data_IF_201379277051
#
_entry.id   IF_201379277051
#
_cell.length_a   1.000
_cell.length_b   1.000
_cell.length_c   1.000
_cell.angle_alpha   90.00
_cell.angle_beta   90.00
_cell.angle_gamma   90.00
#
_symmetry.space_group_name_H-M   'P 1'
#
loop_
_entity.id
_entity.type
_entity.pdbx_description
1 polymer ?
#
# COMPACT_ATOMS: atom_id res chain seq x y z
N UNK A 1 -32.37 14.70 1.89
CA UNK A 1 -32.84 13.17 2.80
C UNK A 1 -31.26 12.81 3.15
N UNK A 2 -30.80 13.38 4.06
CA UNK A 2 -29.79 13.41 4.86
C UNK A 2 -29.81 11.87 5.43
N UNK A 3 -28.78 11.08 5.69
CA UNK A 3 -28.03 10.20 6.17
C UNK A 3 -26.99 10.55 7.36
N UNK A 4 -26.99 10.42 8.52
CA UNK A 4 -26.35 10.47 9.76
C UNK A 4 -25.29 10.52 9.81
N UNK A 5 -23.96 10.83 10.14
CA UNK A 5 -22.41 11.08 10.40
C UNK A 5 -22.93 10.79 12.19
N UNK A 6 -22.57 9.85 12.72
CA UNK A 6 -22.18 9.66 14.10
C UNK A 6 -21.30 10.73 15.16
N UNK A 7 -21.67 11.72 14.99
CA UNK A 7 -20.39 12.41 16.43
C UNK A 7 -20.61 11.51 17.77
N UNK A 8 -19.50 11.10 18.44
CA UNK A 8 -19.35 11.13 19.46
C UNK A 8 -19.43 11.61 20.68
N UNK A 9 -19.90 12.01 21.36
CA UNK A 9 -20.80 13.48 22.16
C UNK A 9 -19.97 13.11 23.31
N UNK A 10 -18.81 13.61 23.55
CA UNK A 10 -18.11 13.77 24.86
C UNK A 10 -18.48 14.43 25.92
N UNK A 11 -19.58 14.06 26.42
CA UNK A 11 -20.18 14.72 28.22
C UNK A 11 -19.66 13.22 29.31
N UNK A 12 -19.23 13.39 29.83
CA UNK A 12 -18.73 13.44 30.87
C UNK A 12 -17.05 13.12 31.56
N UNK A 13 -16.65 13.41 31.60
CA UNK A 13 -14.90 13.71 32.59
C UNK A 13 -14.71 14.93 33.14
N UNK A 14 -14.43 14.72 34.29
CA UNK A 14 -14.71 16.00 35.12
C UNK A 14 -13.39 17.18 34.85
N UNK A 15 -13.84 18.45 34.29
CA UNK A 15 -12.99 19.38 33.99
C UNK A 15 -12.09 20.25 34.58
N UNK A 16 -11.31 19.56 35.63
CA UNK A 16 -10.48 20.71 36.64
C UNK A 16 -8.93 20.89 36.62
N UNK A 17 -8.28 20.04 34.97
CA UNK A 17 -7.22 19.72 35.15
C UNK A 17 -6.99 20.81 33.56
N UNK A 18 -7.70 21.45 33.00
CA UNK A 18 -7.40 22.37 31.67
C UNK A 18 -7.83 23.63 31.52
N UNK A 19 -7.16 24.17 31.36
CA UNK A 19 -7.62 25.49 30.48
C UNK A 19 -8.26 26.44 29.47
N UNK A 20 -9.14 26.86 28.77
CA UNK A 20 -9.42 27.23 27.28
C UNK A 20 -8.27 28.56 27.43
N UNK A 21 -8.13 28.20 26.06
CA UNK A 21 -7.20 29.78 25.69
C UNK A 21 -8.53 30.30 24.56
N UNK A 22 -7.80 31.56 24.46
CA UNK A 22 -8.65 32.71 23.89
C UNK A 22 -8.95 32.47 22.01
N UNK A 23 -8.32 31.26 21.57
CA UNK A 23 -8.31 30.61 20.10
C UNK A 23 -9.30 29.15 20.15
N UNK A 24 -9.93 29.03 21.51
CA UNK A 24 -10.58 27.98 21.65
C UNK A 24 -9.83 26.29 21.65
N UNK A 25 -8.45 26.57 21.98
CA UNK A 25 -7.39 25.52 22.12
C UNK A 25 -8.04 25.13 23.71
N UNK A 26 -7.10 24.34 24.32
CA UNK A 26 -7.01 24.07 26.05
C UNK A 26 -5.83 23.61 25.79
N UNK A 27 -5.58 23.99 26.89
CA UNK A 27 -3.40 23.61 27.81
C UNK A 27 -3.84 22.52 28.95
N UNK A 28 -3.35 21.77 28.79
CA UNK A 28 -3.15 20.78 30.67
C UNK A 28 -2.50 20.97 31.09
N UNK A 29 -2.96 21.72 32.17
CA UNK A 29 -1.92 22.11 33.93
C UNK A 29 -1.98 21.32 34.34
N UNK A 30 -1.47 19.90 34.34
CA UNK A 30 -0.99 18.88 35.87
C UNK A 30 0.64 19.61 35.61
N UNK A 31 0.79 19.46 36.92
CA UNK A 31 2.48 19.27 37.37
C UNK A 31 2.70 17.79 37.07
N UNK A 32 3.52 17.65 36.78
CA UNK A 32 4.38 15.69 37.04
C UNK A 32 4.97 16.01 38.25
N UNK A 33 4.67 16.18 39.16
CA UNK A 33 4.89 15.34 40.23
C UNK A 33 5.21 13.56 40.59
N UNK A 34 6.79 13.44 40.49
CA UNK A 34 7.17 12.05 40.75
C UNK A 34 6.50 11.26 41.79
N UNK A 35 5.54 10.18 41.94
CA UNK A 35 5.53 8.79 42.97
C UNK A 35 5.05 7.70 42.49
N UNK A 36 6.57 6.85 42.47
CA UNK A 36 6.77 5.53 42.61
C UNK A 36 5.36 5.54 43.26
N UNK A 37 4.88 4.21 42.81
CA UNK A 37 4.16 2.83 43.97
C UNK A 37 4.24 1.98 43.08
N UNK A 38 5.27 0.86 44.18
CA UNK A 38 4.85 -0.63 43.97
C UNK A 38 4.26 -1.10 43.41
N UNK A 39 4.45 -2.15 42.77
CA UNK A 39 4.00 -3.57 41.99
C UNK A 39 4.75 -4.56 41.63
N UNK A 40 5.14 -5.50 43.09
CA UNK A 40 5.91 -6.78 43.57
C UNK A 40 5.73 -7.50 42.01
N UNK A 41 7.14 -7.90 41.66
CA UNK A 41 7.52 -9.08 40.90
C UNK A 41 7.66 -10.02 41.96
N UNK A 42 6.13 -11.09 42.27
CA UNK A 42 6.35 -12.20 42.31
C UNK A 42 7.16 -13.30 41.36
N UNK A 43 8.72 -13.83 41.75
CA UNK A 43 9.26 -14.40 41.18
C UNK A 43 9.09 -15.97 41.31
N UNK A 44 8.66 -16.40 40.24
CA UNK A 44 8.37 -17.80 40.72
C UNK A 44 8.90 -18.55 39.85
N UNK A 45 9.64 -19.51 40.12
CA UNK A 45 10.60 -20.13 39.26
C UNK A 45 9.91 -21.26 38.24
N UNK A 46 10.36 -21.76 36.93
CA UNK A 46 10.88 -22.48 36.44
C UNK A 46 9.39 -23.68 36.30
N UNK A 47 8.95 -23.89 35.18
CA UNK A 47 8.11 -24.84 34.38
C UNK A 47 8.90 -25.23 32.85
N UNK A 48 9.29 -25.78 32.34
CA UNK A 48 9.94 -26.18 30.92
C UNK A 48 8.08 -26.56 30.31
N UNK A 49 7.69 -25.89 29.44
CA UNK A 49 6.83 -26.39 28.52
C UNK A 49 7.40 -26.52 27.72
N UNK A 50 7.91 -28.02 27.28
CA UNK A 50 7.71 -28.15 25.57
C UNK A 50 6.58 -27.76 24.80
N UNK A 51 7.19 -27.42 23.67
CA UNK A 51 6.27 -26.68 22.71
C UNK A 51 5.81 -28.20 22.07
N UNK A 52 4.66 -28.45 22.73
CA UNK A 52 3.83 -30.00 22.24
C UNK A 52 3.38 -29.15 20.66
N UNK A 53 3.51 -30.00 19.36
CA UNK A 53 2.79 -29.18 18.22
C UNK A 53 1.44 -29.99 18.71
N UNK A 54 0.58 -29.10 19.41
CA UNK A 54 -0.58 -28.94 19.53
C UNK A 54 -1.60 -29.13 18.13
N UNK A 55 -1.54 -30.30 17.27
CA UNK A 55 -2.94 -30.20 16.44
C UNK A 55 -4.23 -29.77 17.19
N UNK A 56 -4.40 -28.63 16.54
CA UNK A 56 -5.60 -27.72 16.72
C UNK A 56 -6.12 -28.24 16.15
N UNK A 57 -7.14 -29.47 16.45
CA UNK A 57 -8.67 -29.66 15.47
C UNK A 57 -9.55 -28.25 15.55
N UNK A 58 -9.28 -27.88 14.53
CA UNK A 58 -9.99 -26.34 14.44
C UNK A 58 -11.64 -26.42 14.66
N UNK A 59 -12.33 -25.82 15.58
CA UNK A 59 -13.71 -25.77 15.97
C UNK A 59 -14.45 -25.12 14.62
N UNK A 60 -15.42 -25.66 14.37
CA UNK A 60 -15.62 -24.64 13.17
C UNK A 60 -16.72 -23.78 14.10
N UNK A 61 -16.19 -22.52 13.80
CA UNK A 61 -16.63 -21.30 14.37
C UNK A 61 -18.36 -21.71 13.49
N UNK A 62 -19.44 -21.71 14.39
CA UNK A 62 -20.74 -21.83 14.04
C UNK A 62 -21.66 -21.30 13.51
N UNK A 63 -21.36 -20.21 13.07
CA UNK A 63 -21.82 -18.91 12.62
C UNK A 63 -21.30 -18.61 10.91
N UNK A 64 -20.34 -19.26 10.66
CA UNK A 64 -19.99 -19.09 9.21
C UNK A 64 -21.10 -19.45 8.06
N UNK A 65 -20.79 -19.11 6.90
CA UNK A 65 -21.33 -19.78 5.95
C UNK A 65 -20.88 -21.27 5.25
N UNK A 66 -19.34 -20.74 5.03
CA UNK A 66 -18.66 -22.13 5.08
C UNK A 66 -17.74 -22.52 6.46
N UNK A 67 -18.16 -24.45 6.33
CA UNK A 67 -17.35 -24.80 7.65
C UNK A 67 -15.63 -24.68 7.00
N UNK A 68 -14.65 -24.89 7.75
CA UNK A 68 -12.94 -24.01 7.82
C UNK A 68 -12.40 -25.59 6.41
N UNK A 69 -13.25 -26.51 6.69
CA UNK A 69 -12.93 -27.28 5.42
C UNK A 69 -13.20 -27.29 4.15
N UNK A 70 -14.78 -26.42 4.15
CA UNK A 70 -15.14 -25.97 2.57
C UNK A 70 -14.63 -25.06 2.14
N UNK A 71 -14.07 -23.94 3.34
CA UNK A 71 -13.48 -22.56 2.92
C UNK A 71 -12.17 -23.00 2.30
N UNK A 72 -11.24 -23.99 2.73
CA UNK A 72 -10.07 -24.28 2.08
C UNK A 72 -9.83 -24.88 1.02
N UNK A 73 -11.33 -25.94 0.83
CA UNK A 73 -11.22 -26.21 -1.05
C UNK A 73 -11.49 -25.06 -1.96
N UNK A 74 -12.58 -24.16 -0.77
CA UNK A 74 -13.10 -22.51 -2.29
C UNK A 74 -11.33 -22.24 -2.36
N UNK A 75 -10.60 -21.65 -1.17
CA UNK A 75 -9.48 -20.77 -1.34
C UNK A 75 -8.21 -21.19 -1.84
N UNK A 76 -8.12 -23.03 -2.33
CA UNK A 76 -7.38 -23.48 -2.68
C UNK A 76 -7.64 -23.27 -4.32
N UNK A 77 -8.92 -23.52 -4.29
CA UNK A 77 -9.34 -23.44 -5.89
C UNK A 77 -9.47 -21.67 -6.29
N UNK A 78 -9.59 -20.81 -5.70
CA UNK A 78 -9.16 -19.23 -6.10
C UNK A 78 -7.48 -19.41 -6.70
N UNK A 79 -6.27 -19.32 -5.50
CA UNK A 79 -5.51 -19.65 -5.65
C UNK A 79 -4.89 -20.30 -6.91
N UNK A 80 -5.57 -21.34 -7.10
CA UNK A 80 -4.77 -22.03 -8.37
C UNK A 80 -5.63 -21.70 -9.87
N UNK A 81 -6.84 -20.98 -9.70
CA UNK A 81 -7.29 -20.58 -10.53
C UNK A 81 -6.71 -18.84 -11.13
N UNK A 82 -6.46 -18.46 -10.21
CA UNK A 82 -6.24 -16.99 -10.19
C UNK A 82 -4.62 -16.74 -10.45
N UNK A 83 -3.74 -17.07 -9.78
CA UNK A 83 -2.31 -17.31 -9.72
C UNK A 83 -1.76 -16.42 -11.80
N UNK A 84 -1.29 -15.58 -11.00
CA UNK A 84 -0.08 -14.95 -12.37
C UNK A 84 0.99 -14.31 -12.08
N UNK A 85 1.73 -14.23 -13.19
CA UNK A 85 3.22 -13.81 -12.58
C UNK A 85 2.86 -12.41 -12.24
N UNK A 86 3.95 -11.96 -11.16
CA UNK A 86 4.44 -10.53 -10.41
C UNK A 86 5.79 -10.31 -10.33
N UNK A 87 5.90 -9.23 -10.53
CA UNK A 87 7.70 -8.88 -9.60
C UNK A 87 7.35 -8.30 -8.49
N UNK A 88 8.19 -8.94 -7.42
CA UNK A 88 8.35 -8.61 -6.04
C UNK A 88 9.39 -7.60 -6.09
N UNK A 89 9.87 -6.45 -5.41
CA UNK A 89 10.18 -5.36 -5.56
C UNK A 89 10.69 -5.35 -3.71
N UNK A 90 12.09 -5.79 -3.59
CA UNK A 90 12.96 -5.31 -2.25
C UNK A 90 13.49 -4.56 -2.00
N UNK A 91 12.95 -3.50 -1.49
CA UNK A 91 13.40 -2.45 -1.65
C UNK A 91 14.61 -2.00 -0.09
N UNK A 92 15.67 -1.18 -0.63
CA UNK A 92 17.05 -1.44 0.43
C UNK A 92 17.75 0.01 0.80
N UNK A 93 17.72 0.64 2.02
CA UNK A 93 18.16 1.66 2.28
C UNK A 93 19.30 2.12 1.10
N UNK A 94 19.21 3.10 0.58
CA UNK A 94 20.85 3.32 -0.30
C UNK A 94 21.78 3.70 1.08
N UNK A 95 23.37 3.06 0.85
CA UNK A 95 24.32 3.26 0.84
C UNK A 95 24.74 4.92 0.44
N UNK A 96 25.05 5.44 1.30
CA UNK A 96 25.68 6.77 1.17
C UNK A 96 27.04 7.00 0.52
N UNK A 97 27.97 5.53 0.54
CA UNK A 97 28.90 5.43 -0.01
C UNK A 97 29.34 4.91 -1.52
N UNK A 98 27.64 4.44 -2.03
CA UNK A 98 27.23 3.91 -3.47
C UNK A 98 26.14 4.39 -3.80
N UNK A 99 25.86 6.11 -3.75
CA UNK A 99 24.85 6.25 -4.69
C UNK A 99 24.39 5.98 -6.20
N UNK A 100 23.25 5.69 -6.11
CA UNK A 100 22.77 5.14 -7.09
C UNK A 100 22.83 6.40 -8.83
N UNK A 101 22.96 5.45 -9.71
CA UNK A 101 22.68 6.42 -10.90
C UNK A 101 21.66 7.05 -10.93
N UNK A 102 20.90 8.09 -12.04
CA UNK A 102 19.76 8.83 -11.88
C UNK A 102 19.14 7.62 -12.92
N UNK A 103 19.29 6.54 -13.58
CA UNK A 103 18.98 5.68 -14.54
C UNK A 103 18.41 4.03 -13.77
N UNK A 104 19.09 4.24 -12.20
CA UNK A 104 18.37 3.03 -11.91
C UNK A 104 17.14 3.00 -10.56
N UNK A 105 16.40 2.03 -10.68
CA UNK A 105 15.27 2.06 -10.10
C UNK A 105 15.64 1.88 -8.55
N UNK A 106 14.36 3.03 -8.09
CA UNK A 106 14.63 3.26 -6.92
C UNK A 106 13.34 3.75 -6.50
N UNK A 107 13.18 4.02 -5.14
CA UNK A 107 11.93 4.64 -4.26
C UNK A 107 12.50 6.25 -3.62
N UNK A 108 12.07 7.12 -4.05
CA UNK A 108 12.32 8.79 -3.76
C UNK A 108 13.73 8.88 -4.72
N UNK A 109 14.53 9.83 -4.22
CA UNK A 109 15.66 10.47 -4.41
C UNK A 109 15.59 11.29 -5.82
N UNK A 110 16.49 11.94 -6.57
CA UNK A 110 16.51 11.94 -7.44
C UNK A 110 15.77 11.47 -9.10
N UNK A 111 14.96 12.04 -9.87
CA UNK A 111 14.56 11.53 -11.10
C UNK A 111 15.57 11.27 -12.09
N UNK A 112 15.59 10.47 -13.07
CA UNK A 112 16.29 10.44 -14.23
C UNK A 112 14.96 11.71 -14.71
N UNK A 113 16.13 13.02 -15.89
CA UNK A 113 15.40 13.79 -16.62
C UNK A 113 16.49 14.29 -17.44
N UNK A 114 15.89 14.67 -18.57
CA UNK A 114 16.46 14.78 -19.85
C UNK A 114 16.30 16.65 -19.96
N UNK A 115 17.58 16.92 -20.44
CA UNK A 115 17.56 18.96 -20.67
C UNK A 115 16.77 18.55 -22.40
N UNK A 116 15.38 19.86 -21.75
CA UNK A 116 14.18 20.33 -22.52
C UNK A 116 13.10 19.46 -22.38
N UNK A 117 13.32 19.06 -21.44
CA UNK A 117 11.88 18.16 -21.04
C UNK A 117 10.74 19.49 -19.85
N UNK A 118 9.75 19.31 -19.94
CA UNK A 118 8.86 19.77 -18.91
C UNK A 118 8.65 19.29 -17.84
N UNK A 119 9.58 19.68 -16.39
CA UNK A 119 8.87 19.10 -15.38
C UNK A 119 7.76 19.01 -15.17
N UNK A 120 7.11 17.73 -14.11
CA UNK A 120 5.98 17.39 -13.74
C UNK A 120 5.28 18.50 -12.56
N UNK A 121 4.11 19.50 -12.93
CA UNK A 121 4.21 19.77 -11.83
C UNK A 121 2.33 19.61 -11.64
N UNK A 122 1.78 19.69 -10.41
CA UNK A 122 0.27 20.07 -10.02
C UNK A 122 -0.26 20.90 -10.83
N UNK A 123 -1.53 20.54 -11.43
CA UNK A 123 -2.16 21.44 -11.99
C UNK A 123 -2.93 22.70 -11.54
N UNK A 124 -3.47 22.41 -9.76
CA UNK A 124 -4.08 22.96 -8.96
C UNK A 124 -3.22 24.69 -8.75
N UNK A 125 -2.41 24.09 -8.33
CA UNK A 125 -1.35 25.19 -7.90
C UNK A 125 0.42 25.71 -8.54
N UNK A 126 0.57 24.49 -9.66
CA UNK A 126 2.05 24.47 -10.15
C UNK A 126 2.95 24.13 -9.48
N UNK A 127 3.11 23.35 -8.09
CA UNK A 127 3.89 22.74 -7.40
C UNK A 127 4.37 21.38 -7.68
N UNK A 128 5.73 21.75 -8.06
CA UNK A 128 6.62 20.55 -8.51
C UNK A 128 6.19 19.13 -7.82
N UNK A 129 6.05 18.34 -8.71
CA UNK A 129 5.64 17.32 -7.92
C UNK A 129 7.44 16.29 -7.13
N UNK A 130 6.71 15.54 -6.54
CA UNK A 130 8.57 15.08 -6.41
C UNK A 130 8.08 13.11 -6.61
N UNK A 131 9.39 12.48 -7.17
CA UNK A 131 9.26 11.45 -7.15
C UNK A 131 9.05 10.48 -5.97
N UNK A 132 8.23 9.54 -6.19
CA UNK A 132 7.81 8.44 -5.53
C UNK A 132 8.62 7.52 -5.73
N UNK A 133 8.62 6.85 -6.93
CA UNK A 133 9.00 5.74 -7.67
C UNK A 133 9.96 5.70 -8.95
N UNK A 134 11.05 5.22 -9.81
CA UNK A 134 11.37 5.02 -10.56
C UNK A 134 11.83 3.29 -11.26
N UNK A 135 11.28 3.36 -12.16
CA UNK A 135 11.34 1.44 -12.50
C UNK A 135 12.12 1.35 -14.11
N UNK A 136 12.98 1.14 -13.79
CA UNK A 136 13.99 0.86 -15.26
C UNK A 136 13.41 -0.57 -15.31
N UNK A 137 12.81 -0.74 -16.60
CA UNK A 137 12.30 -2.16 -17.08
C UNK A 137 13.60 -3.03 -17.50
N UNK A 138 14.61 -2.54 -17.49
CA UNK A 138 16.07 -3.36 -18.19
C UNK A 138 16.48 -3.66 -16.65
N UNK A 139 16.05 -3.85 -15.23
CA UNK A 139 17.00 -3.72 -14.49
C UNK A 139 15.58 -4.74 -13.71
N UNK A 140 14.23 -5.17 -14.09
CA UNK A 140 13.34 -6.02 -13.40
C UNK A 140 13.17 -7.68 -14.52
N UNK A 141 12.73 -8.05 -14.06
CA UNK A 141 12.34 -9.38 -14.88
C UNK A 141 11.43 -9.24 -16.00
N UNK A 142 11.01 -9.54 -17.11
CA UNK A 142 10.34 -9.46 -18.17
C UNK A 142 8.89 -9.70 -17.48
N UNK A 143 7.72 -9.41 -17.78
CA UNK A 143 6.27 -9.63 -17.44
C UNK A 143 5.48 -9.30 -18.37
N UNK A 144 4.84 -9.82 -18.98
CA UNK A 144 3.61 -10.21 -19.90
C UNK A 144 2.72 -8.68 -20.46
N UNK A 145 2.74 -7.96 -21.12
CA UNK A 145 2.31 -6.44 -21.60
C UNK A 145 3.02 -5.26 -20.82
N UNK A 146 3.98 -5.60 -20.55
CA UNK A 146 4.78 -4.75 -19.88
C UNK A 146 5.97 -4.04 -20.49
N UNK A 147 6.44 -2.94 -20.36
CA UNK A 147 7.93 -2.67 -21.72
C UNK A 147 9.15 -3.50 -21.17
N UNK A 148 9.43 -3.59 -21.88
CA UNK A 148 10.81 -4.75 -21.86
C UNK A 148 11.90 -3.34 -21.57
N UNK A 149 11.81 -2.19 -21.74
CA UNK A 149 13.41 -0.93 -21.51
C UNK A 149 12.23 0.26 -21.69
N UNK A 150 13.38 1.02 -21.20
CA UNK A 150 12.68 2.26 -20.81
C UNK A 150 12.44 2.69 -19.21
N UNK A 151 12.20 3.82 -18.78
CA UNK A 151 12.28 3.88 -17.42
C UNK A 151 10.66 4.86 -16.86
N UNK A 152 10.33 4.31 -16.18
CA UNK A 152 8.66 4.48 -15.68
C UNK A 152 8.67 4.92 -14.47
N UNK A 153 8.21 6.02 -13.93
CA UNK A 153 8.43 7.26 -12.81
C UNK A 153 7.07 7.78 -12.25
N UNK A 154 6.80 7.79 -11.00
CA UNK A 154 5.86 8.23 -10.47
C UNK A 154 5.86 9.56 -9.71
N UNK A 155 5.70 10.47 -10.21
CA UNK A 155 5.68 11.38 -9.30
C UNK A 155 4.49 11.70 -8.54
N UNK A 156 4.44 12.68 -7.31
CA UNK A 156 3.45 12.62 -6.35
C UNK A 156 3.55 14.30 -5.60
N UNK A 157 2.37 14.76 -5.65
CA UNK A 157 2.36 16.06 -4.84
C UNK A 157 2.66 16.00 -3.34
N UNK A 158 3.72 17.03 -3.09
CA UNK A 158 4.19 16.31 -1.43
C UNK A 158 3.25 17.53 -0.57
N UNK A 159 1.89 17.07 -0.16
CA UNK A 159 0.97 17.66 0.48
C UNK A 159 0.37 16.40 2.04
N UNK A 160 -0.37 16.85 2.78
CA UNK A 160 -0.44 16.04 3.98
C UNK A 160 -1.84 14.74 3.51
N UNK A 161 -1.76 14.51 2.30
CA UNK A 161 -2.35 13.40 1.41
C UNK A 161 -1.73 13.15 0.72
N UNK A 162 -0.55 13.29 0.73
CA UNK A 162 0.61 12.48 -0.33
C UNK A 162 0.14 12.54 -2.20
N UNK A 163 -0.09 13.42 -2.38
CA UNK A 163 -0.88 14.00 -3.68
C UNK A 163 -1.96 13.42 -3.93
N UNK A 164 -2.91 12.30 -3.27
CA UNK A 164 -4.38 12.13 -3.70
C UNK A 164 -5.13 12.90 -3.73
N UNK A 165 -6.38 12.27 -4.52
CA UNK A 165 -7.46 12.75 -4.67
C UNK A 165 -8.61 12.43 -4.74
N UNK A 166 -9.01 11.75 -3.22
CA UNK A 166 -10.05 10.74 -3.27
C UNK A 166 -11.35 11.00 -3.26
N UNK A 167 -12.11 12.24 -4.01
CA UNK A 167 -13.01 12.79 -4.57
C UNK A 167 -13.18 12.89 -6.23
N UNK A 168 -11.94 12.88 -6.40
CA UNK A 168 -11.36 13.19 -8.08
C UNK A 168 -10.75 12.22 -8.40
N UNK A 169 -10.58 11.49 -9.33
CA UNK A 169 -9.49 10.27 -9.89
C UNK A 169 -9.02 11.37 -10.98
N UNK A 170 -8.78 12.87 -10.95
CA UNK A 170 -8.02 13.64 -11.76
C UNK A 170 -6.30 13.39 -11.47
N UNK A 171 -5.78 13.26 -12.87
CA UNK A 171 -4.22 13.36 -13.05
C UNK A 171 -4.01 14.48 -12.91
N UNK A 172 -4.26 16.00 -11.49
CA UNK A 172 -3.83 17.02 -11.02
C UNK A 172 -2.77 17.03 -9.91
N UNK A 173 -2.51 15.98 -9.36
CA UNK A 173 -1.80 15.76 -8.05
C UNK A 173 -0.79 14.67 -8.15
N UNK A 174 -0.71 13.99 -9.13
CA UNK A 174 -0.07 12.70 -9.11
C UNK A 174 0.64 12.69 -11.32
N UNK A 175 1.81 12.15 -11.10
CA UNK A 175 2.25 11.95 -12.83
C UNK A 175 2.95 10.63 -12.92
N UNK A 176 2.46 9.85 -13.78
CA UNK A 176 3.35 8.96 -14.02
C UNK A 176 4.54 9.17 -15.69
N UNK A 177 5.37 9.36 -15.58
CA UNK A 177 6.41 9.59 -16.68
C UNK A 177 7.00 8.80 -17.42
N UNK A 178 7.11 8.32 -18.58
CA UNK A 178 7.75 7.01 -19.12
C UNK A 178 8.28 7.97 -20.43
N UNK A 179 10.23 7.11 -19.84
CA UNK A 179 10.96 7.31 -21.17
C UNK A 179 11.36 5.91 -21.83
N UNK A 180 10.64 5.99 -23.21
CA UNK A 180 11.31 4.95 -23.92
C UNK A 180 12.59 5.00 -23.99
N UNK A 181 12.94 6.37 -24.50
CA UNK A 181 14.37 6.22 -24.66
C UNK A 181 15.13 6.73 -23.75
N UNK A 182 16.07 6.12 -23.27
CA UNK A 182 17.34 6.79 -21.80
C UNK A 182 18.41 7.06 -23.38
N UNK A 183 18.49 8.61 -22.94
CA UNK A 183 19.43 9.43 -23.27
C UNK A 183 20.57 9.83 -22.36
N UNK A 184 21.29 10.40 -22.39
CA UNK A 184 21.91 11.34 -21.48
C UNK A 184 21.07 11.85 -20.17
N UNK A 185 21.72 11.64 -18.76
CA UNK A 185 20.74 12.35 -17.67
C UNK A 185 21.32 13.83 -17.34
N UNK A 186 20.64 14.60 -17.15
CA UNK A 186 21.22 15.85 -16.56
C UNK A 186 21.70 15.35 -15.26
N UNK A 187 23.30 16.78 -14.83
CA UNK A 187 23.28 16.55 -13.62
C UNK A 187 22.45 16.61 -12.61
N UNK A 188 22.83 16.58 -11.47
CA UNK A 188 21.70 16.71 -10.30
C UNK A 188 21.90 18.19 -9.95
N UNK A 189 23.28 18.99 -10.21
CA UNK A 189 23.35 20.08 -10.25
C UNK A 189 21.82 21.27 -11.09
N UNK A 190 22.11 20.87 -12.25
CA UNK A 190 20.65 21.25 -13.01
C UNK A 190 19.24 20.81 -12.29
N UNK A 191 18.66 19.42 -12.21
CA UNK A 191 18.12 19.19 -11.13
C UNK A 191 17.80 20.49 -9.85
N UNK A 192 19.33 20.56 -9.39
CA UNK A 192 18.76 21.25 -8.41
C UNK A 192 18.16 22.81 -8.36
N UNK A 193 18.80 23.16 -9.60
CA UNK A 193 19.11 24.25 -10.35
C UNK A 193 17.33 24.49 -11.00
N UNK A 194 16.84 23.55 -10.91
CA UNK A 194 15.38 23.37 -11.53
C UNK A 194 14.48 23.83 -10.54
N UNK A 195 14.91 23.63 -9.03
CA UNK A 195 14.08 23.19 -8.25
C UNK A 195 13.32 22.01 -7.82
N UNK A 196 14.31 20.77 -8.48
CA UNK A 196 13.33 19.61 -7.86
C UNK A 196 14.03 19.05 -6.59
N UNK A 197 13.03 18.46 -6.01
CA UNK A 197 13.06 17.93 -4.75
C UNK A 197 13.32 16.72 -4.48
N UNK A 198 13.91 16.00 -3.52
CA UNK A 198 13.67 15.10 -2.65
C UNK A 198 12.76 14.31 -1.85
N UNK A 199 12.42 13.92 -1.41
CA UNK A 199 11.39 13.17 -0.82
C UNK A 199 12.32 13.29 0.88
N UNK A 200 13.43 13.55 1.26
CA UNK A 200 13.77 14.28 2.59
C UNK A 200 13.60 15.55 2.76
N UNK A 201 13.71 16.46 1.48
CA UNK A 201 13.46 17.70 1.43
C UNK A 201 11.96 18.28 1.38
N UNK A 202 11.49 17.60 1.61
CA UNK A 202 9.89 17.91 1.72
C UNK A 202 8.74 17.88 3.04
N UNK A 203 7.98 18.16 3.43
CA UNK A 203 7.73 18.34 5.12
C UNK A 203 6.32 16.65 4.64
N UNK A 204 5.81 16.52 4.02
CA UNK A 204 5.07 15.43 3.78
C UNK A 204 5.14 14.43 2.76
N UNK A 205 5.54 13.46 3.02
CA UNK A 205 5.88 12.52 1.76
C UNK A 205 5.67 11.08 2.47
N UNK A 206 5.31 10.03 1.69
CA UNK A 206 5.01 8.20 2.09
C UNK A 206 6.42 7.81 2.80
N UNK A 207 7.42 8.24 2.30
CA UNK A 207 9.04 7.73 2.33
C UNK A 207 9.59 8.93 2.88
N UNK A 208 10.81 7.96 3.10
CA UNK A 208 12.16 8.69 3.36
C UNK A 208 13.43 8.29 3.53
N UNK A 209 14.21 7.85 3.41
CA UNK A 209 14.82 8.38 2.69
C UNK A 209 14.93 7.87 0.79
N UNK A 210 16.13 7.74 0.30
CA UNK A 210 15.91 6.90 -0.98
C UNK A 210 16.41 5.44 -0.88
N UNK A 211 15.38 4.60 -1.45
CA UNK A 211 15.63 3.23 -1.46
C UNK A 211 15.87 2.47 -2.70
N UNK A 212 17.11 1.70 -2.62
CA UNK A 212 17.52 0.78 -3.85
C UNK A 212 16.72 0.21 -4.08
N UNK A 213 16.40 -0.61 -5.36
CA UNK A 213 15.33 -1.49 -5.92
C UNK A 213 15.77 -2.86 -6.39
N UNK A 214 15.56 -4.23 -6.02
CA UNK A 214 15.75 -5.19 -6.60
C UNK A 214 14.47 -5.98 -6.76
N UNK A 215 14.81 -7.04 -7.93
CA UNK A 215 13.31 -7.78 -8.13
C UNK A 215 13.25 -9.00 -8.30
N UNK A 216 12.03 -9.79 -8.07
CA UNK A 216 12.15 -11.33 -7.94
C UNK A 216 10.37 -11.17 -8.71
N UNK A 217 10.73 -12.58 -9.50
CA UNK A 217 9.72 -13.40 -10.07
C UNK A 217 9.21 -13.57 -8.77
N UNK A 218 7.61 -13.41 -9.04
CA UNK A 218 6.82 -14.44 -7.87
C UNK A 218 5.06 -14.55 -8.11
N UNK A 219 4.49 -15.85 -8.16
CA UNK A 219 3.08 -16.01 -8.27
C UNK A 219 2.42 -15.42 -7.44
N UNK A 220 1.36 -14.17 -7.86
CA UNK A 220 0.21 -13.42 -7.13
C UNK A 220 -0.52 -14.08 -7.61
N UNK A 221 -1.99 -14.28 -6.72
CA UNK A 221 -3.38 -14.90 -6.70
C UNK A 221 -3.94 -13.52 -6.01
N UNK A 222 -5.25 -14.15 -5.98
CA UNK A 222 -6.45 -13.12 -6.11
C UNK A 222 -6.72 -12.93 -4.21
N UNK A 223 -6.66 -12.32 -3.59
CA UNK A 223 -6.45 -12.18 -2.35
C UNK A 223 -7.68 -11.47 -1.66
N UNK A 224 -8.48 -11.68 -0.21
CA UNK A 224 -9.59 -11.03 0.61
C UNK A 224 -9.78 -9.20 0.38
N UNK A 225 -8.32 -8.85 0.18
CA UNK A 225 -9.08 -7.26 -0.30
C UNK A 225 -9.28 -6.68 -1.35
N UNK A 226 -9.28 -7.73 -2.11
CA UNK A 226 -10.09 -7.38 -3.77
C UNK A 226 -11.85 -8.00 -3.40
N UNK A 227 -12.36 -7.56 -2.52
CA UNK A 227 -13.63 -7.86 -1.96
C UNK A 227 -14.46 -8.38 -3.21
N UNK A 228 -14.75 -7.24 -4.11
CA UNK A 228 -15.73 -7.81 -5.12
C UNK A 228 -15.66 -8.81 -5.86
N UNK A 229 -14.12 -9.04 -6.35
CA UNK A 229 -13.24 -9.68 -7.40
C UNK A 229 -13.47 -11.20 -6.24
N UNK A 230 -13.12 -11.14 -5.30
CA UNK A 230 -12.81 -12.25 -4.40
C UNK A 230 -14.42 -13.23 -4.17
N UNK A 231 -14.80 -12.28 -4.00
CA UNK A 231 -16.54 -13.15 -3.74
C UNK A 231 -17.23 -13.25 -4.74
N UNK A 232 -16.94 -12.46 -6.41
CA UNK A 232 -17.22 -13.18 -7.33
C UNK A 232 -16.69 -14.23 -7.91
N UNK A 233 -15.47 -14.67 -6.95
CA UNK A 233 -14.80 -16.18 -7.47
C UNK A 233 -15.16 -16.82 -6.74
N UNK A 234 -15.84 -17.02 -5.72
CA UNK A 234 -16.14 -17.66 -4.37
C UNK A 234 -17.59 -17.94 -4.97
N UNK A 235 -18.66 -17.11 -5.33
CA UNK A 235 -19.42 -17.46 -6.35
C UNK A 235 -19.87 -18.63 -7.76
N UNK A 236 -18.50 -18.03 -8.23
CA UNK A 236 -18.34 -19.13 -9.14
C UNK A 236 -17.83 -20.35 -8.85
N UNK A 237 -16.64 -20.49 -8.12
CA UNK A 237 -16.43 -21.73 -7.41
C UNK A 237 -17.47 -22.69 -6.75
N UNK A 238 -18.08 -22.05 -5.59
CA UNK A 238 -18.64 -22.91 -4.59
C UNK A 238 -19.92 -24.09 -5.89
N UNK A 239 -20.49 -23.50 -6.69
CA UNK A 239 -20.87 -24.60 -7.50
C UNK A 239 -20.05 -25.74 -8.09
N UNK A 240 -18.94 -25.41 -8.75
CA UNK A 240 -18.37 -26.48 -8.81
C UNK A 240 -17.48 -27.35 -7.95
N UNK A 241 -17.65 -26.98 -7.26
CA UNK A 241 -17.27 -27.68 -5.92
C UNK A 241 -18.78 -29.09 -5.15
N UNK A 242 -19.51 -28.18 -5.57
CA UNK A 242 -20.77 -28.89 -5.28
C UNK A 242 -21.11 -28.31 -3.71
N UNK A 243 -20.88 -26.96 -3.11
CA UNK A 243 -20.95 -26.35 -2.37
C UNK A 243 -21.96 -25.76 -2.16
N UNK A 244 -22.81 -25.30 -1.30
CA UNK A 244 -23.67 -23.99 -1.68
C UNK A 244 -22.89 -22.75 -2.42
N UNK A 245 -24.02 -21.88 -2.56
CA UNK A 245 -23.60 -20.84 -2.83
C UNK A 245 -24.07 -19.83 -1.96
N UNK A 246 -23.41 -18.85 -1.25
CA UNK A 246 -24.21 -17.87 -0.47
C UNK A 246 -24.98 -16.89 -1.69
N UNK A 247 -25.95 -16.02 -0.55
CA UNK A 247 -27.17 -15.60 -1.24
C UNK A 247 -26.48 -13.92 -1.74
N UNK A 248 -27.19 -13.12 -2.69
CA UNK A 248 -26.93 -11.79 -2.34
C UNK A 248 -26.77 -10.46 -0.86
N UNK A 249 -28.00 -11.74 -0.08
CA UNK A 249 -27.73 -10.56 1.22
C UNK A 249 -26.63 -11.17 2.09
N UNK A 250 -25.85 -12.25 1.73
CA UNK A 250 -24.94 -13.25 2.75
C UNK A 250 -23.85 -12.13 2.75
N UNK A 251 -23.31 -11.55 3.81
CA UNK A 251 -22.05 -10.64 3.48
C UNK A 251 -20.61 -11.24 3.67
N UNK A 252 -19.74 -10.69 3.56
CA UNK A 252 -18.91 -10.83 2.73
C UNK A 252 -17.99 -11.87 3.83
N UNK A 253 -17.75 -10.91 4.88
CA UNK A 253 -17.26 -10.93 6.27
C UNK A 253 -17.32 -12.95 6.70
N UNK A 254 -19.38 -13.01 6.39
CA UNK A 254 -19.61 -14.27 6.85
C UNK A 254 -19.45 -15.03 5.99
N UNK A 255 -18.66 -15.14 5.24
CA UNK A 255 -18.58 -16.19 4.72
C UNK A 255 -17.51 -17.42 5.03
N UNK A 256 -16.52 -17.16 5.77
CA UNK A 256 -15.42 -18.10 6.40
C UNK A 256 -14.73 -17.28 7.99
N UNK A 257 -15.04 -17.81 8.12
CA UNK A 257 -14.60 -17.72 9.93
C UNK A 257 -13.10 -16.60 9.87
N UNK A 258 -12.96 -16.19 11.21
CA UNK A 258 -11.83 -15.00 10.79
C UNK A 258 -10.56 -15.96 10.96
N UNK A 259 -10.47 -16.99 11.80
CA UNK A 259 -9.22 -17.77 11.35
C UNK A 259 -8.35 -18.37 10.01
N UNK A 260 -9.60 -18.56 9.39
CA UNK A 260 -9.54 -19.02 8.06
C UNK A 260 -9.41 -17.69 6.84
N UNK A 261 -9.66 -16.62 7.00
CA UNK A 261 -9.20 -15.56 6.27
C UNK A 261 -8.06 -15.31 6.79
N UNK A 262 -7.74 -14.63 7.88
CA UNK A 262 -6.19 -14.49 8.68
C UNK A 262 -5.06 -15.43 7.81
N UNK A 263 -5.26 -16.57 8.42
CA UNK A 263 -4.28 -17.61 7.69
C UNK A 263 -4.46 -17.59 6.52
N UNK A 264 -5.51 -17.39 5.44
CA UNK A 264 -5.10 -16.80 3.86
C UNK A 264 -4.60 -15.56 3.60
N UNK A 265 -4.93 -14.88 4.54
CA UNK A 265 -4.44 -13.35 4.66
C UNK A 265 -3.10 -13.21 4.23
N UNK A 266 -2.49 -14.29 5.51
CA UNK A 266 -1.06 -14.69 5.22
C UNK A 266 -0.29 -15.43 4.25
N UNK A 267 -0.89 -16.39 3.87
CA UNK A 267 -0.75 -16.75 2.21
C UNK A 267 -0.59 -16.03 1.33
N UNK A 268 -1.37 -14.80 1.63
CA UNK A 268 -1.32 -14.47 0.00
C UNK A 268 -0.33 -12.67 0.33
N UNK A 269 -0.08 -12.83 1.72
CA UNK A 269 1.44 -11.95 1.84
C UNK A 269 2.29 -12.02 1.68
N UNK A 270 2.97 -11.88 0.14
CA UNK A 270 4.31 -11.82 -0.50
C UNK A 270 4.54 -10.78 -1.02
N UNK A 271 6.00 -10.19 -0.97
CA UNK A 271 5.97 -8.97 -1.24
C UNK A 271 6.04 -7.81 -1.22
N UNK A 272 5.84 -6.84 0.07
CA UNK A 272 5.16 -5.53 0.14
C UNK A 272 4.96 -4.89 -1.02
N UNK A 273 6.09 -4.94 -1.87
CA UNK A 273 6.16 -4.04 -3.27
C UNK A 273 5.71 -4.66 -4.05
N UNK A 274 4.89 -4.38 -5.17
CA UNK A 274 4.59 -5.41 -6.15
C UNK A 274 4.53 -4.75 -7.98
N UNK A 275 4.69 -4.92 -8.65
CA UNK A 275 3.99 -5.17 -10.21
C UNK A 275 3.69 -6.19 -10.86
N UNK A 276 2.63 -5.78 -10.81
CA UNK A 276 1.73 -6.69 -11.58
C UNK A 276 0.85 -7.48 -10.47
N UNK A 277 0.23 -8.79 -10.59
CA UNK A 277 -0.38 -9.50 -9.82
C UNK A 277 -1.89 -8.79 -9.23
N UNK A 278 -2.10 -9.37 -8.32
CA UNK A 278 -3.24 -8.59 -7.47
C UNK A 278 -2.66 -7.54 -6.24
N UNK A 279 -3.74 -6.49 -6.44
CA UNK A 279 -3.69 -5.41 -5.18
C UNK A 279 -3.63 -5.84 -3.72
N UNK A 280 -3.27 -5.54 -2.90
CA UNK A 280 -3.12 -5.03 -1.14
C UNK A 280 -4.25 -4.09 -1.08
N UNK A 281 -4.94 -4.13 -0.45
CA UNK A 281 -5.69 -2.33 0.15
C UNK A 281 -5.78 -2.93 2.12
N UNK A 282 -5.71 -1.58 2.69
CA UNK A 282 -6.14 -1.50 4.02
C UNK A 282 -7.05 -1.22 4.31
N UNK A 283 -7.97 -0.65 3.04
CA UNK A 283 -9.28 -0.24 3.19
C UNK A 283 -10.19 -1.02 2.20
N UNK A 284 -10.29 -0.21 1.25
CA UNK A 284 -11.57 -0.96 -0.26
C UNK A 284 -10.54 -0.46 -1.12
N UNK A 285 -11.36 -1.58 -2.41
CA UNK A 285 -10.39 -1.00 -3.68
C UNK A 285 -11.49 0.05 -4.19
N UNK A 286 -10.56 1.30 -4.42
CA UNK A 286 -10.89 2.37 -5.03
C UNK A 286 -11.79 1.99 -6.96
N UNK A 287 -11.18 1.05 -7.08
CA UNK A 287 -12.00 0.88 -8.69
C UNK A 287 -13.28 0.69 -8.50
N UNK A 288 -14.04 1.38 -9.54
CA UNK A 288 -15.47 0.88 -9.84
C UNK A 288 -15.34 -0.59 -10.41
N UNK A 289 -16.83 -0.80 -10.30
CA UNK A 289 -17.06 -2.13 -11.17
C UNK A 289 -17.06 -2.35 -12.79
N UNK A 290 -17.42 -0.98 -13.22
CA UNK A 290 -17.35 -0.77 -14.64
C UNK A 290 -15.55 -0.21 -14.91
N UNK A 291 -14.68 -0.13 -14.32
CA UNK A 291 -13.48 0.22 -14.30
C UNK A 291 -12.68 -0.30 -15.11
N UNK A 292 -12.00 -0.04 -16.33
CA UNK A 292 -10.95 -0.34 -17.32
C UNK A 292 -9.43 -0.54 -16.95
N UNK A 293 -9.35 0.36 -15.67
CA UNK A 293 -8.24 0.11 -14.28
C UNK A 293 -7.28 -1.49 -13.58
N UNK A 294 -7.56 -2.20 -14.90
CA UNK A 294 -7.58 -3.88 -14.46
C UNK A 294 -5.96 -4.16 -14.16
N UNK A 295 -4.79 -3.40 -14.20
CA UNK A 295 -3.79 -3.79 -14.26
C UNK A 295 -2.56 -2.69 -13.12
N UNK A 296 -2.77 -3.97 -12.03
CA UNK A 296 -1.61 -3.29 -10.86
C UNK A 296 -0.37 -2.49 -11.70
N UNK A 297 0.07 -1.37 -11.85
CA UNK A 297 1.26 -0.96 -12.05
C UNK A 297 2.71 -0.92 -11.34
N UNK A 298 1.83 -0.47 -9.80
CA UNK A 298 3.25 -0.27 -8.80
C UNK A 298 2.13 -0.19 -7.70
N UNK A 299 2.79 -0.96 -6.52
CA UNK A 299 2.30 -1.26 -5.32
C UNK A 299 3.56 -0.88 -4.22
N UNK A 300 3.36 -0.26 -3.27
CA UNK A 300 4.31 0.23 -2.27
C UNK A 300 3.13 0.23 -0.93
N UNK A 301 3.77 -0.74 -0.11
CA UNK A 301 3.50 -0.87 1.20
C UNK A 301 4.12 -0.21 1.93
N UNK A 302 3.29 -0.03 3.20
CA UNK A 302 4.33 0.51 4.23
C UNK A 302 5.71 -0.39 4.88
N UNK A 303 6.54 -0.01 4.69
CA UNK A 303 7.82 -0.71 5.49
C UNK A 303 8.78 0.16 6.45
N UNK A 304 9.08 -0.34 7.48
CA UNK A 304 10.29 -0.43 8.66
C UNK A 304 9.34 0.30 9.88
N UNK A 305 10.46 -0.08 10.74
CA UNK A 305 9.88 0.21 12.13
C UNK A 305 9.46 1.64 13.02
N UNK A 306 9.57 2.76 12.00
CA UNK A 306 9.36 3.80 12.56
C UNK A 306 10.25 4.62 13.09
N UNK A 307 11.65 3.62 13.68
CA UNK A 307 13.08 4.77 14.60
C UNK A 307 13.43 5.49 13.46
N UNK A 308 13.80 6.79 14.66
CA UNK A 308 14.15 7.95 14.07
C UNK A 308 15.57 7.44 13.66
N UNK A 309 15.80 7.62 12.16
CA UNK A 309 17.06 7.33 11.45
C UNK A 309 17.40 6.19 10.51
N UNK A 310 16.78 5.28 10.65
CA UNK A 310 16.66 4.28 10.02
C UNK A 310 15.89 3.99 8.51
N UNK A 311 15.11 5.00 8.19
CA UNK A 311 14.57 5.00 6.68
C UNK A 311 13.06 4.84 7.06
N UNK A 312 12.45 5.00 6.39
CA UNK A 312 10.53 3.75 6.49
C UNK A 312 10.24 4.67 5.10
N UNK A 313 8.98 3.87 4.46
CA UNK A 313 8.07 3.80 4.01
C UNK A 313 6.93 4.37 4.54
N UNK A 314 6.23 4.76 4.87
CA UNK A 314 4.57 5.17 5.59
C UNK A 314 3.93 5.90 5.27
N UNK A 315 2.41 5.52 4.70
CA UNK A 315 1.22 5.62 4.31
C UNK A 315 0.71 5.35 5.18
N UNK A 316 0.08 7.08 6.05
CA UNK A 316 -0.40 7.16 6.91
C UNK A 316 -0.68 6.21 8.33
N UNK A 317 -1.57 5.55 8.66
CA UNK A 317 -1.71 4.29 10.04
C UNK A 317 -1.26 2.51 9.30
N UNK A 318 0.11 2.96 8.42
CA UNK A 318 0.94 1.33 8.40
C UNK A 318 0.00 1.34 6.59
N UNK A 319 -0.84 2.41 6.03
CA UNK A 319 -1.31 1.82 5.17
C UNK A 319 -0.50 1.32 3.59
N UNK A 320 -1.01 1.69 2.52
CA UNK A 320 -0.46 0.88 1.51
C UNK A 320 -0.48 2.08 0.24
N UNK A 321 0.16 2.45 -0.69
CA UNK A 321 -0.02 2.73 -2.51
C UNK A 321 -0.24 2.15 -3.58
N UNK A 322 -1.21 2.32 -4.33
CA UNK A 322 -1.18 1.54 -5.59
C UNK A 322 -1.16 2.61 -6.72
N UNK A 323 -1.02 1.91 -7.62
CA UNK A 323 -1.21 2.11 -9.06
C UNK A 323 -1.48 1.25 -10.58
N UNK A 324 -2.65 2.07 -10.64
CA UNK A 324 -3.28 1.12 -11.95
C UNK A 324 -3.65 1.67 -12.80
N UNK A 325 -3.19 0.65 -14.24
CA UNK A 325 -3.75 1.09 -15.59
C UNK A 325 -4.30 0.08 -16.03
N UNK A 326 -4.99 0.15 -17.44
CA UNK A 326 -5.46 -0.37 -18.17
C UNK A 326 -4.70 -1.02 -18.85
N UNK A 327 -5.05 -2.48 -19.21
CA UNK A 327 -4.17 -3.53 -20.28
C UNK A 327 -4.09 -2.61 -21.46
N UNK A 328 -5.00 -2.11 -22.25
CA UNK A 328 -4.97 -1.30 -23.55
C UNK A 328 -3.63 -0.57 -23.75
N UNK A 329 -4.25 0.00 -22.29
CA UNK A 329 -3.12 1.54 -22.56
C UNK A 329 -1.42 1.22 -22.34
N UNK A 330 -1.20 0.14 -21.10
CA UNK A 330 -0.40 -0.72 -20.94
C UNK A 330 0.51 -0.89 -22.33
N UNK A 331 -0.68 -1.86 -22.93
CA UNK A 331 0.27 -2.81 -24.50
C UNK A 331 0.69 -1.17 -24.88
N UNK A 332 -0.09 -0.22 -24.89
CA UNK A 332 -0.10 1.00 -25.86
C UNK A 332 1.13 1.93 -25.44
N UNK A 333 2.06 1.85 -23.79
CA UNK A 333 2.67 2.29 -23.60
C UNK A 333 2.34 3.85 -23.40
N UNK A 334 0.59 3.68 -22.97
CA UNK A 334 0.04 5.32 -22.84
C UNK A 334 -0.26 5.21 -21.23
N UNK A 335 0.48 6.16 -20.66
CA UNK A 335 0.32 6.36 -19.03
C UNK A 335 -0.25 7.44 -18.69
N UNK A 336 -0.86 8.19 -19.55
CA UNK A 336 -1.54 9.50 -19.32
C UNK A 336 -3.07 9.16 -18.45
N UNK A 337 -3.49 7.53 -18.56
CA UNK A 337 -4.57 7.09 -17.94
C UNK A 337 -4.43 5.96 -16.76
N UNK A 338 -3.66 6.43 -15.77
CA UNK A 338 -2.83 5.68 -14.51
C UNK A 338 -4.00 6.25 -13.11
N UNK A 339 -4.79 5.60 -12.54
CA UNK A 339 -5.01 5.77 -11.28
C UNK A 339 -4.19 5.59 -10.13
N UNK A 340 -4.42 6.57 -8.99
CA UNK A 340 -2.98 6.59 -8.13
C UNK A 340 -4.28 6.59 -6.96
N UNK A 341 -4.04 5.94 -6.14
CA UNK A 341 -4.76 5.32 -4.81
C UNK A 341 -3.51 5.12 -3.55
N UNK A 342 -4.19 5.49 -2.10
CA UNK A 342 -3.63 4.67 -1.18
C UNK A 342 -4.07 5.08 -0.06
N UNK A 343 -4.25 4.07 1.01
CA UNK A 343 -5.02 3.55 2.29
C UNK A 343 -4.52 3.44 3.34
N UNK A 344 -5.16 3.52 4.48
CA UNK A 344 -4.39 2.72 5.23
C UNK A 344 -5.69 2.52 6.53
N UNK A 345 -5.06 1.63 7.54
CA UNK A 345 -6.20 1.50 8.56
C UNK A 345 -6.78 1.79 9.27
#
# INVERSE_FOLDING_TARGET
MGRNIYLVDMKNKDTEDYEELEDGSYLFNGNLDDDDDDFDYDDDEDDDDEYEDDDDEYEDDDDCFYTNAQARLILDEIKKQTAVTAVEIVADIVDKNKPLLLTDSKFGGLPYWQDGMEYPTAKDDGTKLVLLAQINFGQMPHLDDFPESGILQFFIKPDDIYGCDFDNRNYDRWRPVYHENIGEPMSEEALRAMGVKTAEEVKSFPLSPEFALSFEKQESFLNMTCEDLFEREVRKIAPKLNLPVPDENTPFYDFFSDGVRDDFNDECEFGEHLIGGYPSFAQYDPRQSDDDKDVLLLQINSWGNGDEGDGEIMWGDCGIGNFFISRDDLKKRDFSRVLYNWDCY
#
